data_IF_143442573286
#
_entry.id   IF_143442573286
#
_cell.length_a   1.000
_cell.length_b   1.000
_cell.length_c   1.000
_cell.angle_alpha   90.00
_cell.angle_beta   90.00
_cell.angle_gamma   90.00
#
_symmetry.space_group_name_H-M   'P 1'
#
loop_
_entity.id
_entity.type
_entity.pdbx_description
1 polymer ?
#
# COMPACT_ATOMS: atom_id res chain seq x y z
N UNK A 1 9.03 4.62 -3.18
CA UNK A 1 8.64 3.37 -4.30
C UNK A 1 7.39 3.43 -4.06
N UNK A 2 6.42 3.72 -4.70
CA UNK A 2 5.29 2.91 -4.89
C UNK A 2 5.12 2.24 -6.31
N UNK A 3 4.58 1.12 -6.13
CA UNK A 3 3.97 0.33 -7.16
C UNK A 3 2.63 -0.39 -7.14
N UNK A 4 2.07 -0.18 -8.33
CA UNK A 4 0.44 -0.86 -8.32
C UNK A 4 0.39 -1.41 -9.43
N UNK A 5 -0.01 -2.61 -9.10
CA UNK A 5 -1.09 -2.77 -10.38
C UNK A 5 -2.19 -3.69 -10.36
N UNK A 6 -2.58 -3.67 -11.86
CA UNK A 6 -3.93 -3.57 -12.43
C UNK A 6 -4.36 -4.29 -13.77
N UNK A 7 -5.29 -4.54 -14.32
CA UNK A 7 -5.09 -5.45 -15.81
C UNK A 7 -4.80 -4.37 -16.42
N UNK A 8 -4.50 -2.98 -16.41
CA UNK A 8 -3.61 -1.88 -17.34
C UNK A 8 -2.35 -2.31 -17.67
N UNK A 9 -1.84 -2.88 -16.48
CA UNK A 9 -0.48 -3.04 -15.80
C UNK A 9 0.16 -3.08 -14.72
N UNK A 10 1.68 -2.75 -14.82
CA UNK A 10 2.77 -2.26 -13.75
C UNK A 10 2.76 -0.98 -13.68
N UNK A 11 2.28 -0.28 -12.52
CA UNK A 11 2.16 1.56 -12.80
C UNK A 11 3.77 1.89 -11.69
N UNK A 12 4.62 2.41 -11.63
CA UNK A 12 5.45 2.53 -10.46
C UNK A 12 5.63 4.42 -10.54
N UNK A 13 5.20 4.77 -9.22
CA UNK A 13 5.50 6.24 -8.30
C UNK A 13 6.49 6.68 -7.73
N UNK A 14 7.91 7.16 -8.42
CA UNK A 14 8.90 7.26 -7.65
C UNK A 14 8.66 9.09 -7.04
N UNK A 15 8.63 9.32 -5.57
CA UNK A 15 8.40 10.45 -5.67
C UNK A 15 8.36 10.40 -4.22
N UNK A 16 7.83 11.58 -3.23
CA UNK A 16 7.22 11.40 -2.11
C UNK A 16 5.75 11.95 -2.63
N UNK A 17 4.72 11.25 -1.59
CA UNK A 17 2.87 11.22 -1.64
C UNK A 17 3.38 12.62 -0.20
N UNK A 18 2.54 13.58 -1.23
CA UNK A 18 2.02 15.36 -0.56
C UNK A 18 0.52 14.75 -0.29
N UNK A 19 -0.15 13.84 -1.16
CA UNK A 19 -1.60 13.91 -0.97
C UNK A 19 -2.38 12.83 -0.46
N UNK A 20 -2.17 12.10 0.81
CA UNK A 20 -3.11 11.13 1.16
C UNK A 20 -4.16 11.26 2.13
N UNK A 21 -5.33 10.47 1.51
CA UNK A 21 -6.54 10.76 1.51
C UNK A 21 -7.34 9.68 2.40
N UNK A 22 -7.31 9.36 3.42
CA UNK A 22 -8.11 8.34 4.11
C UNK A 22 -9.59 8.11 4.36
N UNK A 23 -10.27 7.10 3.45
CA UNK A 23 -11.84 7.11 3.78
C UNK A 23 -11.70 5.67 4.13
N UNK A 24 -13.66 5.69 5.08
CA UNK A 24 -14.02 5.06 5.59
C UNK A 24 -13.30 3.23 5.14
N UNK A 25 -13.58 3.12 3.95
CA UNK A 25 -12.97 2.17 3.66
C UNK A 25 -12.01 2.26 1.94
N UNK A 26 -11.21 3.25 1.49
CA UNK A 26 -10.75 3.67 0.56
C UNK A 26 -9.43 4.31 0.82
N UNK A 27 -8.29 4.00 0.16
CA UNK A 27 -6.63 5.25 0.69
C UNK A 27 -7.25 5.22 -0.94
N UNK A 28 -6.35 7.03 -1.02
CA UNK A 28 -6.66 7.68 -2.05
C UNK A 28 -5.59 8.48 -2.04
N UNK A 29 -4.60 7.84 -2.54
CA UNK A 29 -3.48 9.13 -3.63
C UNK A 29 -3.81 9.45 -4.69
N UNK A 30 -3.28 10.86 -4.23
CA UNK A 30 -3.74 11.83 -5.74
C UNK A 30 -1.92 13.24 -5.95
N UNK A 31 -1.28 12.42 -6.58
CA UNK A 31 -0.61 13.41 -7.16
C UNK A 31 -0.60 14.13 -8.71
N UNK A 32 -0.48 15.10 -9.07
CA UNK A 32 -0.85 15.81 -10.10
C UNK A 32 -0.35 14.83 -11.40
N UNK A 33 0.37 13.89 -11.73
CA UNK A 33 0.40 12.57 -12.67
C UNK A 33 0.06 11.40 -12.36
N UNK A 34 -0.37 10.93 -10.76
CA UNK A 34 -0.71 9.90 -10.57
C UNK A 34 -1.89 9.82 -9.26
N UNK A 35 -2.37 8.84 -9.75
CA UNK A 35 -3.85 8.60 -8.89
C UNK A 35 -4.08 7.29 -8.65
N UNK A 36 -3.87 7.08 -7.29
CA UNK A 36 -4.51 5.67 -6.52
C UNK A 36 -5.37 5.50 -6.21
N UNK A 37 -6.38 5.06 -6.46
CA UNK A 37 -7.59 4.40 -5.31
C UNK A 37 -7.41 2.83 -4.90
N UNK A 38 -7.85 2.76 -3.83
CA UNK A 38 -7.20 1.38 -3.30
C UNK A 38 -8.30 1.37 -2.28
N UNK A 39 -9.01 -0.07 -2.81
CA UNK A 39 -10.48 -0.11 -2.04
C UNK A 39 -9.99 -1.10 -0.82
N UNK A 40 -10.31 -1.18 0.23
CA UNK A 40 -9.80 -2.08 1.13
C UNK A 40 -10.81 -3.66 0.78
N UNK A 41 -11.71 -3.42 0.20
CA UNK A 41 -12.45 -5.06 -0.03
C UNK A 41 -11.79 -5.40 -1.36
N UNK A 42 -10.49 -5.01 -2.16
CA UNK A 42 -10.02 -5.53 -2.86
C UNK A 42 -8.54 -6.21 -2.49
N UNK A 43 -8.52 -6.10 -1.22
CA UNK A 43 -7.66 -7.00 -0.48
C UNK A 43 -7.76 -7.52 0.30
N UNK A 44 -7.44 -8.76 0.20
CA UNK A 44 -7.05 -9.86 1.07
C UNK A 44 -6.04 -9.98 2.36
N UNK A 45 -5.08 -10.15 1.80
CA UNK A 45 -3.75 -9.78 2.80
C UNK A 45 -2.63 -9.19 2.34
N UNK A 46 -1.78 -8.73 3.57
CA UNK A 46 -1.03 -7.38 3.76
C UNK A 46 0.00 -8.07 4.27
N UNK A 47 1.45 -8.14 3.95
CA UNK A 47 3.06 -8.89 4.36
C UNK A 47 3.81 -7.05 4.13
N UNK A 48 4.46 -7.55 5.29
CA UNK A 48 5.40 -6.68 5.77
C UNK A 48 6.53 -7.39 5.85
N UNK A 49 7.62 -6.83 4.60
CA UNK A 49 8.81 -7.78 4.61
C UNK A 49 10.15 -6.36 4.79
N UNK A 50 10.89 -6.44 5.54
CA UNK A 50 12.37 -5.82 5.76
C UNK A 50 13.56 -6.44 4.99
N UNK A 51 14.23 -5.94 4.20
CA UNK A 51 15.55 -6.00 3.50
C UNK A 51 16.36 -5.06 4.00
N UNK A 52 17.06 -5.32 4.99
CA UNK A 52 18.48 -4.41 5.80
C UNK A 52 17.53 -3.07 5.86
N UNK A 53 17.70 -1.82 5.73
CA UNK A 53 17.28 -0.72 6.09
C UNK A 53 15.72 -0.21 5.38
N UNK A 54 15.96 -1.18 4.68
CA UNK A 54 14.75 -0.89 3.52
C UNK A 54 13.07 -1.43 3.91
N UNK A 55 11.77 -1.31 4.33
CA UNK A 55 10.16 -1.16 4.22
C UNK A 55 10.23 -1.41 3.44
N UNK A 56 9.11 -2.83 2.99
CA UNK A 56 8.37 -2.86 2.05
C UNK A 56 7.08 -3.64 2.85
N UNK A 57 5.94 -3.11 2.07
CA UNK A 57 4.53 -3.62 1.88
C UNK A 57 3.86 -3.96 1.10
N UNK A 58 3.63 -5.46 1.15
CA UNK A 58 2.80 -5.60 -0.22
C UNK A 58 1.30 -6.19 0.11
N UNK A 59 0.71 -5.82 -0.70
CA UNK A 59 -0.78 -5.91 -0.86
C UNK A 59 -1.83 -7.24 -2.12
N UNK A 60 -2.19 -8.17 -1.19
CA UNK A 60 -2.63 -8.86 -2.03
C UNK A 60 -4.35 -9.10 -2.01
N UNK A 61 -4.93 -9.28 -3.27
CA UNK A 61 -5.98 -10.20 -3.54
C UNK A 61 -6.15 -10.81 -3.25
N UNK A 62 -8.09 -11.57 -3.21
CA UNK A 62 -8.52 -13.03 -3.09
C UNK A 62 -7.77 -13.72 -4.35
N UNK A 63 -7.20 -13.53 -5.19
CA UNK A 63 -6.38 -14.13 -6.22
C UNK A 63 -4.87 -14.42 -5.79
N UNK A 64 -4.37 -13.81 -4.76
CA UNK A 64 -3.03 -13.92 -4.08
C UNK A 64 -2.62 -13.17 -5.16
N UNK A 65 -3.19 -12.55 -6.11
CA UNK A 65 -2.17 -10.80 -6.86
C UNK A 65 -2.22 -9.49 -6.36
N UNK A 66 -0.52 -9.65 -6.26
CA UNK A 66 -0.24 -8.38 -5.96
C UNK A 66 -0.78 -7.03 -6.58
N UNK A 67 -1.42 -6.40 -5.32
CA UNK A 67 -2.34 -4.71 -5.60
C UNK A 67 -1.17 -3.59 -5.50
N UNK A 68 -1.13 -3.42 -4.61
CA UNK A 68 0.13 -2.79 -4.38
C UNK A 68 1.41 -3.19 -3.65
N UNK A 69 2.34 -2.32 -4.05
CA UNK A 69 3.72 -2.64 -3.33
C UNK A 69 4.43 -1.03 -2.70
N UNK A 70 4.58 -1.12 -1.73
CA UNK A 70 5.16 0.40 -0.81
C UNK A 70 6.39 -0.25 -0.22
N UNK A 71 7.44 0.56 -0.74
CA UNK A 71 8.75 0.55 -0.42
C UNK A 71 9.53 1.57 -0.02
N UNK A 72 9.97 1.65 1.32
CA UNK A 72 10.59 3.02 1.84
C UNK A 72 12.08 2.84 2.64
N UNK A 73 12.45 3.80 2.36
CA UNK A 73 13.97 3.61 3.12
C UNK A 73 14.98 4.17 4.06
N UNK A 74 13.29 4.79 4.85
CA UNK A 74 13.04 5.55 6.30
C UNK A 74 11.55 4.80 6.62
N UNK A 75 11.28 4.94 8.13
CA UNK A 75 9.88 4.34 8.43
C UNK A 75 8.86 5.15 8.18
N UNK A 76 7.95 4.64 7.59
CA UNK A 76 7.02 6.09 7.35
C UNK A 76 5.94 5.35 8.95
N UNK A 77 5.97 6.11 10.15
CA UNK A 77 5.52 6.91 10.60
C UNK A 77 4.38 7.86 10.09
N UNK A 78 3.37 7.78 9.70
CA UNK A 78 2.02 6.84 9.99
C UNK A 78 1.47 6.48 8.89
N UNK A 79 1.75 6.18 7.57
CA UNK A 79 0.63 6.47 6.29
C UNK A 79 0.44 4.44 5.86
N UNK A 80 1.70 3.76 6.80
CA UNK A 80 1.48 2.37 6.23
C UNK A 80 0.48 1.99 7.51
N UNK A 81 0.44 2.68 8.83
CA UNK A 81 -0.03 2.24 9.90
C UNK A 81 -1.45 2.87 9.95
N UNK A 82 -1.98 3.31 8.52
CA UNK A 82 -3.47 4.02 9.24
C UNK A 82 -4.34 3.01 7.80
N UNK A 83 -3.94 1.99 6.87
CA UNK A 83 -4.28 1.39 5.93
C UNK A 83 -4.90 -0.02 7.00
N UNK A 84 -4.65 -0.35 8.23
CA UNK A 84 -4.38 -1.60 9.07
C UNK A 84 -5.29 -1.67 10.29
N UNK A 85 -4.95 -0.35 10.89
CA UNK A 85 -5.56 0.24 11.76
C UNK A 85 -7.32 -0.19 12.23
N UNK A 86 -8.07 -0.31 11.39
CA UNK A 86 -9.17 -0.66 11.17
C UNK A 86 -9.23 -2.60 11.43
N UNK A 87 -8.46 -2.93 10.74
CA UNK A 87 -8.39 -4.51 10.60
C UNK A 87 -7.90 -4.58 11.78
N UNK A 88 -8.35 -4.80 13.34
CA UNK A 88 -7.41 -5.32 14.45
C UNK A 88 -7.48 -7.05 13.50
N UNK A 89 -7.27 -7.93 13.13
CA UNK A 89 -7.39 -9.15 12.61
C UNK A 89 -6.61 -9.40 11.32
N UNK A 90 -5.43 -8.22 11.09
CA UNK A 90 -4.28 -8.84 10.18
C UNK A 90 -3.25 -8.98 10.60
N UNK A 91 -2.77 -10.05 11.49
CA UNK A 91 -1.99 -11.04 12.29
C UNK A 91 -0.74 -10.49 11.24
N UNK A 92 0.34 -10.23 11.34
CA UNK A 92 1.56 -9.94 11.35
C UNK A 92 2.14 -10.91 11.33
N UNK A 93 2.59 -11.51 10.58
CA UNK A 93 3.52 -13.02 11.05
C UNK A 93 4.64 -12.15 10.69
N UNK A 94 5.27 -12.47 12.14
CA UNK A 94 7.10 -12.12 11.69
C UNK A 94 7.65 -13.67 11.51
#
# INVERSE_FOLDING_TARGET
MLTSKNEGGRHTFNGLLTHVEMKPAELLLQEPRFSLHLHEAQILSAWYITIGSTECWELFNNKGHLVLQLLTVHPIQPTAYLLFNKSQDIKINS
#
